data_IF_275593745853
#
_entry.id   IF_275593745853
#
_cell.length_a   1.000
_cell.length_b   1.000
_cell.length_c   1.000
_cell.angle_alpha   90.00
_cell.angle_beta   90.00
_cell.angle_gamma   90.00
#
_symmetry.space_group_name_H-M   'P 1'
#
loop_
_entity.id
_entity.type
_entity.pdbx_description
1 polymer ?
#
# COMPACT_ATOMS: atom_id res chain seq x y z
N UNK A 1 33.02 -59.84 31.83
CA UNK A 1 31.26 -59.59 31.35
C UNK A 1 31.24 -58.68 32.41
N UNK A 2 31.37 -57.22 32.11
CA UNK A 2 30.91 -55.61 33.45
C UNK A 2 29.58 -56.20 33.41
N UNK A 3 29.35 -56.45 34.69
CA UNK A 3 27.40 -56.24 34.99
C UNK A 3 27.64 -54.55 35.67
N UNK A 4 26.39 -54.08 34.48
CA UNK A 4 26.12 -52.64 34.57
C UNK A 4 24.96 -52.51 35.85
N UNK A 5 24.98 -52.29 36.68
CA UNK A 5 24.45 -52.03 38.07
C UNK A 5 23.72 -50.47 37.47
N UNK A 6 22.40 -50.92 37.00
CA UNK A 6 21.65 -49.14 36.63
C UNK A 6 21.12 -48.92 38.15
N UNK A 7 21.62 -47.86 38.84
CA UNK A 7 21.18 -47.48 39.82
C UNK A 7 19.65 -46.77 39.40
N UNK A 8 18.57 -47.18 40.58
CA UNK A 8 16.91 -46.67 40.05
C UNK A 8 16.96 -45.53 40.10
N UNK A 9 17.82 -44.70 41.11
CA UNK A 9 17.66 -43.30 41.36
C UNK A 9 18.41 -42.35 40.47
N UNK A 10 19.19 -42.91 39.49
CA UNK A 10 19.46 -42.02 38.19
C UNK A 10 18.64 -42.10 36.78
N UNK A 11 17.83 -43.19 37.00
CA UNK A 11 17.04 -43.52 36.18
C UNK A 11 15.83 -42.73 36.46
N UNK A 12 15.24 -42.58 37.40
CA UNK A 12 14.11 -41.18 38.13
C UNK A 12 14.95 -39.87 37.39
N UNK A 13 15.82 -39.80 37.74
CA UNK A 13 16.28 -38.63 37.42
C UNK A 13 16.28 -37.93 35.79
N UNK A 14 16.80 -39.18 34.68
CA UNK A 14 16.98 -38.68 34.10
C UNK A 14 15.59 -38.69 33.32
N UNK A 15 14.49 -39.34 33.75
CA UNK A 15 12.78 -39.54 33.46
C UNK A 15 12.92 -37.69 33.79
N UNK A 16 13.05 -37.53 34.58
CA UNK A 16 12.27 -35.99 35.26
C UNK A 16 13.04 -35.26 33.96
N UNK A 17 14.26 -35.35 33.84
CA UNK A 17 15.09 -34.44 32.90
C UNK A 17 14.99 -34.24 31.51
N UNK A 18 14.66 -35.71 31.19
CA UNK A 18 13.95 -36.27 29.63
C UNK A 18 12.36 -34.91 29.40
N UNK A 19 11.75 -34.81 31.09
CA UNK A 19 10.62 -34.39 30.99
C UNK A 19 10.24 -33.12 30.45
N UNK A 20 11.35 -32.54 31.15
CA UNK A 20 11.05 -30.93 31.61
C UNK A 20 12.25 -30.77 30.21
N UNK A 21 12.95 -31.37 29.12
CA UNK A 21 13.90 -30.75 28.54
C UNK A 21 12.62 -30.41 26.64
N UNK A 22 11.73 -31.66 27.18
CA UNK A 22 10.75 -32.07 26.31
C UNK A 22 9.66 -30.79 26.41
N UNK A 23 9.30 -30.47 27.56
CA UNK A 23 8.69 -29.31 27.84
C UNK A 23 9.16 -27.78 27.20
N UNK A 24 10.34 -27.79 27.67
CA UNK A 24 11.18 -26.81 27.45
C UNK A 24 11.54 -26.55 25.75
N UNK A 25 11.67 -27.41 24.96
CA UNK A 25 11.85 -27.93 23.84
C UNK A 25 10.13 -27.56 22.72
N UNK A 26 9.47 -28.11 23.29
CA UNK A 26 7.87 -27.55 23.10
C UNK A 26 7.60 -26.23 23.36
N UNK A 27 7.99 -25.65 24.17
CA UNK A 27 7.67 -24.01 24.06
C UNK A 27 8.88 -23.00 23.53
N UNK A 28 10.04 -23.32 23.36
CA UNK A 28 10.74 -22.98 22.23
C UNK A 28 10.18 -23.01 20.79
N UNK A 29 9.92 -24.24 20.69
CA UNK A 29 9.32 -24.44 19.38
C UNK A 29 8.15 -23.40 18.72
N UNK A 30 7.71 -23.64 20.14
CA UNK A 30 6.29 -23.01 19.48
C UNK A 30 5.86 -21.18 19.65
N UNK A 31 7.21 -20.76 20.44
CA UNK A 31 8.26 -19.31 20.67
C UNK A 31 8.67 -19.15 19.14
N UNK A 32 9.33 -19.98 18.57
CA UNK A 32 9.77 -19.94 17.31
C UNK A 32 8.71 -19.19 16.63
N UNK A 33 8.26 -20.37 16.23
CA UNK A 33 7.09 -20.48 15.13
C UNK A 33 6.18 -19.31 15.29
N UNK A 34 5.43 -18.35 16.27
CA UNK A 34 4.92 -17.86 16.31
C UNK A 34 5.99 -16.51 16.12
N UNK A 35 6.90 -16.19 16.44
CA UNK A 35 7.74 -15.24 16.27
C UNK A 35 7.88 -15.00 14.27
N UNK A 36 8.35 -16.46 13.65
CA UNK A 36 7.80 -16.25 12.15
C UNK A 36 6.65 -15.83 11.61
N UNK A 37 5.66 -16.28 12.63
CA UNK A 37 3.83 -16.00 12.15
C UNK A 37 4.28 -14.63 12.45
N UNK A 38 4.39 -13.74 13.30
CA UNK A 38 4.41 -12.60 13.40
C UNK A 38 4.59 -12.03 12.43
N UNK A 39 6.06 -12.02 12.09
CA UNK A 39 7.39 -11.66 11.07
C UNK A 39 6.62 -11.71 9.72
N UNK A 40 5.91 -12.64 9.45
CA UNK A 40 5.00 -13.00 7.86
C UNK A 40 4.08 -12.16 7.62
N UNK A 41 2.99 -12.14 9.23
CA UNK A 41 2.35 -11.56 9.29
C UNK A 41 2.03 -9.74 9.65
N UNK A 42 3.16 -9.50 9.53
CA UNK A 42 3.47 -7.96 10.03
C UNK A 42 3.33 -7.17 8.53
N UNK A 43 3.72 -7.73 7.22
CA UNK A 43 3.75 -7.40 6.15
C UNK A 43 2.54 -6.63 5.72
N UNK A 44 1.24 -7.86 5.66
CA UNK A 44 -0.14 -7.57 4.94
C UNK A 44 -0.36 -6.78 6.13
N UNK A 45 -0.27 -7.01 7.10
CA UNK A 45 -1.15 -5.67 8.60
C UNK A 45 -0.45 -4.14 7.97
N UNK A 46 0.92 -4.17 7.95
CA UNK A 46 1.24 -2.55 7.63
C UNK A 46 0.21 -2.05 6.22
N UNK A 47 0.64 -3.23 5.34
CA UNK A 47 -0.62 -2.91 4.02
C UNK A 47 -1.66 -2.61 4.38
N UNK A 48 -2.25 -3.65 4.89
CA UNK A 48 -3.74 -2.81 5.55
C UNK A 48 -3.93 -1.35 6.23
N UNK A 49 -2.81 -1.56 7.29
CA UNK A 49 -2.77 0.28 8.01
C UNK A 49 -2.62 1.13 7.05
N UNK A 50 -1.75 1.36 6.01
CA UNK A 50 -1.40 2.10 4.86
C UNK A 50 -2.58 2.61 3.91
N UNK A 51 -2.82 1.38 3.29
CA UNK A 51 -4.83 1.40 2.78
C UNK A 51 -5.71 2.16 3.45
N UNK A 52 -5.91 1.98 5.22
CA UNK A 52 -6.89 2.62 5.06
C UNK A 52 -6.87 3.86 6.22
N UNK A 53 -4.82 4.51 6.05
CA UNK A 53 -4.63 5.58 6.91
C UNK A 53 -4.67 6.86 6.08
N UNK A 54 -4.13 5.81 4.23
CA UNK A 54 -3.89 6.24 3.10
C UNK A 54 -2.32 7.15 2.86
N UNK A 55 -1.23 6.39 4.35
CA UNK A 55 0.15 6.90 4.45
C UNK A 55 0.53 5.93 3.29
N UNK A 56 1.04 6.53 2.23
CA UNK A 56 1.26 5.84 0.77
C UNK A 56 1.35 6.60 -0.75
N UNK A 57 0.40 7.33 -0.46
CA UNK A 57 0.11 7.67 -1.95
C UNK A 57 -0.61 6.84 -2.66
N UNK A 58 -1.06 5.75 -2.06
CA UNK A 58 -1.99 4.99 -3.31
C UNK A 58 -3.40 5.38 -2.96
N UNK A 59 -4.10 5.94 -3.73
CA UNK A 59 -5.67 6.09 -3.94
C UNK A 59 -6.11 4.95 -3.77
N UNK A 60 -7.01 4.64 -3.03
CA UNK A 60 -7.36 3.24 -2.94
C UNK A 60 -8.24 2.60 -4.15
N UNK A 61 -7.59 1.50 -4.90
CA UNK A 61 -8.07 1.41 -6.28
C UNK A 61 -9.37 0.52 -5.59
N UNK A 62 -10.49 0.86 -4.94
CA UNK A 62 -11.68 0.88 -4.67
C UNK A 62 -12.71 1.42 -4.36
N UNK A 63 -12.53 2.48 -5.19
CA UNK A 63 -14.02 3.45 -4.67
C UNK A 63 -14.61 3.45 -5.81
N UNK A 64 -15.62 2.21 -6.17
CA UNK A 64 -16.74 1.53 -6.74
C UNK A 64 -17.15 3.05 -7.48
N UNK A 65 -17.11 3.31 -8.73
CA UNK A 65 -17.64 4.65 -9.40
C UNK A 65 -19.36 4.35 -8.58
N UNK A 66 -20.63 3.66 -8.08
CA UNK A 66 -21.53 4.03 -7.42
C UNK A 66 -21.57 4.75 -6.08
N UNK A 67 -20.15 4.72 -5.68
CA UNK A 67 -19.97 5.65 -4.44
C UNK A 67 -20.44 7.45 -4.80
N UNK A 68 -19.77 7.76 -5.80
CA UNK A 68 -19.37 8.96 -6.33
C UNK A 68 -20.71 9.36 -7.40
N UNK A 69 -21.29 8.58 -7.95
CA UNK A 69 -22.99 8.95 -8.49
C UNK A 69 -23.91 9.05 -7.28
N UNK A 70 -23.52 9.23 -5.96
CA UNK A 70 -24.00 9.15 -4.49
C UNK A 70 -24.20 10.01 -3.86
N UNK A 71 -22.63 11.18 -4.63
CA UNK A 71 -22.50 12.47 -4.04
C UNK A 71 -22.99 13.53 -4.30
N UNK A 72 -24.14 14.49 -3.15
CA UNK A 72 -24.65 15.51 -3.21
C UNK A 72 -23.52 16.59 -3.30
N UNK A 73 -23.33 17.64 -4.46
CA UNK A 73 -22.39 18.58 -4.89
C UNK A 73 -23.03 19.69 -3.20
N UNK A 74 -21.91 20.07 -2.34
CA UNK A 74 -22.06 20.72 -1.28
C UNK A 74 -21.23 22.47 -1.97
N UNK A 75 -22.22 22.82 -1.91
CA UNK A 75 -22.11 24.47 -3.46
C UNK A 75 -20.97 25.43 -2.17
N UNK A 76 -21.32 25.58 -1.41
CA UNK A 76 -20.75 26.35 -0.39
C UNK A 76 -19.14 25.84 -0.17
N UNK A 77 -18.18 25.28 -0.88
CA UNK A 77 -16.49 25.23 -0.89
C UNK A 77 -16.83 25.27 -2.11
N UNK A 78 -15.79 26.35 -3.29
CA UNK A 78 -15.20 25.89 -4.26
C UNK A 78 -13.75 26.07 -4.01
N UNK A 79 -13.18 24.72 -4.71
CA UNK A 79 -11.81 24.32 -4.84
C UNK A 79 -11.32 24.98 -5.97
N UNK A 80 -10.03 25.40 -6.13
CA UNK A 80 -9.28 25.57 -7.53
C UNK A 80 -8.64 24.60 -7.41
N UNK A 81 -8.92 23.85 -8.85
CA UNK A 81 -7.56 22.67 -8.82
C UNK A 81 -7.16 23.38 -10.05
N UNK A 82 -5.37 23.26 -10.29
CA UNK A 82 -4.47 23.73 -11.06
C UNK A 82 -3.72 22.70 -11.55
N UNK A 83 -3.76 22.39 -13.01
CA UNK A 83 -3.21 21.40 -13.56
C UNK A 83 -2.26 21.64 -14.07
N UNK A 84 -1.11 21.26 -13.77
CA UNK A 84 0.01 20.54 -14.68
C UNK A 84 0.20 20.02 -15.07
N UNK A 85 1.43 19.96 -16.23
CA UNK A 85 1.62 19.07 -17.19
C UNK A 85 3.68 19.03 -17.24
N UNK A 86 3.98 18.22 -16.99
CA UNK A 86 5.58 18.17 -16.82
C UNK A 86 6.35 17.06 -17.88
N UNK A 87 6.81 17.17 -18.73
CA UNK A 87 7.85 16.12 -19.59
C UNK A 87 9.28 15.76 -19.23
N UNK A 88 9.41 14.62 -18.93
CA UNK A 88 10.67 14.35 -19.04
C UNK A 88 12.10 14.84 -20.10
N UNK A 89 12.75 15.25 -19.65
CA UNK A 89 14.16 16.30 -20.63
C UNK A 89 14.31 14.99 -21.56
N UNK A 90 14.20 13.88 -21.46
CA UNK A 90 14.84 12.55 -22.92
C UNK A 90 13.40 12.48 -23.72
N UNK A 91 12.13 12.66 -23.24
CA UNK A 91 10.79 12.71 -24.23
C UNK A 91 10.55 14.19 -24.60
N UNK A 92 10.60 14.58 -25.72
CA UNK A 92 10.48 15.65 -26.49
C UNK A 92 9.27 15.95 -26.84
N UNK A 93 8.05 15.60 -26.24
CA UNK A 93 6.40 15.65 -26.29
C UNK A 93 6.26 16.67 -26.03
N UNK A 94 5.11 18.06 -26.76
CA UNK A 94 5.25 18.71 -26.39
C UNK A 94 3.54 18.39 -25.59
N UNK A 95 3.48 18.19 -24.06
CA UNK A 95 2.23 17.93 -23.60
C UNK A 95 2.09 19.07 -22.84
N UNK A 96 0.41 20.00 -22.98
CA UNK A 96 0.20 21.09 -22.01
C UNK A 96 -0.94 20.66 -21.98
N UNK A 97 -1.66 21.23 -20.68
CA UNK A 97 -3.21 20.99 -20.32
C UNK A 97 -3.54 22.29 -21.57
N UNK A 98 -5.05 21.85 -22.07
CA UNK A 98 -5.87 23.10 -22.68
C UNK A 98 -6.78 24.34 -21.12
N UNK A 99 -6.68 23.82 -20.08
CA UNK A 99 -6.82 24.24 -19.02
C UNK A 99 -5.99 24.08 -18.12
N UNK A 100 -5.28 25.20 -17.03
CA UNK A 100 -3.81 25.35 -16.47
C UNK A 100 -5.50 25.61 -14.96
N UNK A 101 -6.43 25.96 -14.86
CA UNK A 101 -7.06 25.91 -13.78
C UNK A 101 -8.25 25.72 -13.77
N UNK A 102 -9.06 25.21 -12.61
CA UNK A 102 -10.89 24.74 -13.32
C UNK A 102 -11.51 25.44 -11.41
N UNK A 103 -12.16 25.87 -11.65
CA UNK A 103 -12.99 25.76 -10.17
C UNK A 103 -14.12 24.86 -10.17
N UNK A 104 -13.97 23.67 -9.06
CA UNK A 104 -15.05 23.04 -8.57
C UNK A 104 -15.68 22.91 -7.40
N UNK A 105 -16.56 22.35 -6.47
CA UNK A 105 -17.31 21.47 -5.64
C UNK A 105 -17.07 20.42 -5.34
N UNK A 106 -16.96 20.22 -4.11
CA UNK A 106 -17.09 18.92 -3.60
C UNK A 106 -17.96 18.22 -4.39
N UNK A 107 -17.70 17.26 -5.28
CA UNK A 107 -18.70 16.07 -5.56
C UNK A 107 -19.18 16.52 -7.33
N UNK A 108 -18.92 17.58 -7.70
CA UNK A 108 -19.01 18.24 -9.02
C UNK A 108 -17.71 17.05 -9.41
N UNK A 109 -18.55 16.85 -10.44
CA UNK A 109 -17.42 15.83 -12.02
C UNK A 109 -17.16 17.04 -13.18
N UNK A 110 -16.08 16.94 -13.06
CA UNK A 110 -15.46 18.23 -14.11
C UNK A 110 -13.99 17.56 -15.27
N UNK A 111 -14.40 18.35 -16.21
CA UNK A 111 -13.75 17.28 -17.36
C UNK A 111 -12.38 18.30 -17.73
N UNK A 112 -10.71 17.70 -17.97
CA UNK A 112 -10.11 18.09 -17.61
C UNK A 112 -9.50 17.60 -19.21
N UNK A 113 -8.96 18.50 -19.81
CA UNK A 113 -8.62 18.28 -21.33
C UNK A 113 -7.34 18.68 -21.66
N UNK A 114 -6.51 17.27 -22.19
CA UNK A 114 -4.98 17.24 -21.90
C UNK A 114 -4.51 17.94 -23.78
N UNK A 115 -3.44 18.22 -24.30
CA UNK A 115 -3.09 18.28 -25.47
C UNK A 115 -1.33 17.58 -25.72
N UNK A 116 -1.53 16.49 -26.22
CA UNK A 116 0.47 15.97 -26.36
C UNK A 116 0.27 15.99 -27.88
N UNK A 117 1.57 16.39 -28.12
CA UNK A 117 2.01 16.40 -29.99
C UNK A 117 3.59 15.55 -29.62
N UNK A 118 3.44 14.25 -30.54
CA UNK A 118 4.98 13.85 -31.05
C UNK A 118 5.59 15.42 -31.91
N UNK A 119 6.16 15.68 -32.08
CA UNK A 119 7.15 16.75 -32.79
C UNK A 119 8.28 15.87 -33.72
N UNK A 120 8.16 14.40 -33.53
CA UNK A 120 9.69 13.50 -34.14
C UNK A 120 8.98 13.19 -34.79
N UNK A 121 9.76 12.24 -36.02
CA UNK A 121 9.24 11.22 -37.47
C UNK A 121 9.29 9.95 -36.33
N UNK A 122 10.16 10.16 -34.88
CA UNK A 122 10.16 8.26 -34.42
C UNK A 122 8.97 8.01 -33.59
N UNK A 123 8.46 7.18 -33.57
CA UNK A 123 7.36 6.51 -32.55
C UNK A 123 8.10 6.37 -30.94
N UNK A 124 7.54 7.15 -30.05
CA UNK A 124 8.54 7.49 -28.60
C UNK A 124 6.85 6.85 -27.66
N UNK A 125 7.52 5.55 -27.05
CA UNK A 125 6.66 5.28 -26.10
C UNK A 125 6.90 6.23 -24.57
N UNK A 126 5.84 6.81 -24.19
CA UNK A 126 5.69 7.44 -22.52
C UNK A 126 4.52 7.01 -21.94
N UNK A 127 5.15 6.88 -20.76
CA UNK A 127 4.17 6.59 -19.32
C UNK A 127 3.71 7.73 -19.01
N UNK A 128 2.25 8.23 -18.88
CA UNK A 128 1.83 9.09 -18.06
C UNK A 128 1.57 8.72 -16.58
N UNK A 129 2.13 9.38 -15.65
CA UNK A 129 1.99 9.26 -14.14
C UNK A 129 1.56 10.59 -13.98
N UNK A 130 0.47 10.53 -12.71
CA UNK A 130 -0.34 11.53 -12.29
C UNK A 130 -0.10 11.69 -10.72
N UNK A 131 0.26 12.79 -10.09
CA UNK A 131 0.18 12.78 -8.74
C UNK A 131 -0.79 14.12 -8.52
N UNK A 132 -1.02 13.96 -7.38
CA UNK A 132 -2.08 14.98 -6.26
C UNK A 132 -1.30 15.66 -5.23
N UNK A 133 -1.26 17.16 -5.31
CA UNK A 133 -0.61 18.20 -4.29
C UNK A 133 -1.91 18.90 -3.95
N UNK A 134 -1.53 18.85 -2.37
CA UNK A 134 -1.57 18.48 -1.12
C UNK A 134 -1.69 16.80 -1.09
N UNK A 135 -1.09 16.49 -0.55
CA UNK A 135 -0.91 14.56 -0.46
C UNK A 135 -2.12 14.58 0.32
N UNK A 136 -2.67 15.14 1.16
CA UNK A 136 -4.06 15.10 2.05
C UNK A 136 -5.05 14.74 0.85
N UNK A 137 -5.38 15.68 0.50
CA UNK A 137 -6.08 15.63 -0.92
C UNK A 137 -6.46 15.27 -2.02
N UNK A 138 -5.03 14.12 -1.95
CA UNK A 138 -4.81 12.64 -3.17
C UNK A 138 -5.97 11.77 -2.62
N UNK A 139 -6.36 11.57 -1.36
CA UNK A 139 -7.60 10.61 -1.14
C UNK A 139 -8.70 10.43 -1.49
N UNK A 140 -8.89 12.16 -1.71
CA UNK A 140 -10.44 12.50 -1.96
C UNK A 140 -10.47 12.76 -3.92
N UNK A 141 -9.46 12.97 -4.07
CA UNK A 141 -9.34 12.94 -5.65
C UNK A 141 -9.47 11.40 -6.62
N UNK A 142 -11.05 11.78 -7.30
CA UNK A 142 -10.88 10.42 -8.12
C UNK A 142 -11.03 11.06 -9.36
N UNK A 143 -9.94 10.46 -10.07
CA UNK A 143 -9.74 10.58 -11.85
C UNK A 143 -10.45 9.35 -12.33
N UNK A 144 -11.62 10.01 -13.36
CA UNK A 144 -12.36 8.81 -13.93
C UNK A 144 -11.57 9.23 -15.45
N UNK A 145 -11.08 7.34 -16.27
CA UNK A 145 -10.84 7.97 -17.58
C UNK A 145 -12.14 8.25 -18.38
#
# INVERSE_FOLDING_TARGET
RGLRSSNPFTRRQEEEWRRRNRSALAYVAAAAVGMVGMSYAAVPLYRLYCQATGLGGTTGAGHSAEQIERMQPVRDRVIRVTFNADVHSSIQWNFKPQQSEIYVVPGETALAFYKAKNPTDKPIIGISTYNVIPFEAGQYFNKIQ
#
